data_IF_199852530854
#
_entry.id   IF_199852530854
#
_cell.length_a   1.000
_cell.length_b   1.000
_cell.length_c   1.000
_cell.angle_alpha   90.00
_cell.angle_beta   90.00
_cell.angle_gamma   90.00
#
_symmetry.space_group_name_H-M   'P 1'
#
loop_
_entity.id
_entity.type
_entity.pdbx_description
1 polymer ?
#
# COMPACT_ATOMS: atom_id res chain seq x y z
N UNK A 1 10.64 3.39 16.62
CA UNK A 1 10.33 2.38 17.53
C UNK A 1 11.32 2.38 18.65
N UNK A 2 10.61 1.96 19.60
CA UNK A 2 11.67 1.16 20.42
C UNK A 2 12.71 1.03 20.56
N UNK A 3 14.10 1.24 21.34
CA UNK A 3 15.50 0.77 21.12
C UNK A 3 15.42 -0.88 21.70
N UNK A 4 16.05 -1.25 21.55
CA UNK A 4 16.54 -2.57 22.09
C UNK A 4 16.68 -2.26 23.39
N UNK A 5 17.33 -1.04 23.96
CA UNK A 5 17.79 -0.83 25.19
C UNK A 5 16.13 -0.44 25.67
N UNK A 6 15.16 0.44 25.03
CA UNK A 6 13.97 0.70 25.76
C UNK A 6 13.13 -0.81 25.83
N UNK A 7 13.35 -1.58 25.29
CA UNK A 7 12.56 -2.82 25.50
C UNK A 7 12.97 -3.72 26.51
N UNK A 8 14.37 -3.60 26.50
CA UNK A 8 15.28 -4.30 27.54
C UNK A 8 14.67 -3.98 29.03
N UNK A 9 14.55 -2.66 29.15
CA UNK A 9 14.27 -2.37 30.56
C UNK A 9 12.76 -2.35 31.05
N UNK A 10 12.36 -2.60 29.86
CA UNK A 10 10.48 -3.60 30.47
C UNK A 10 10.35 -4.87 30.37
N UNK A 11 11.43 -5.79 30.09
CA UNK A 11 11.63 -7.45 30.14
C UNK A 11 12.25 -7.35 31.30
N UNK A 12 11.70 -8.95 32.29
CA UNK A 12 11.91 -9.17 33.61
C UNK A 12 13.57 -9.69 33.42
N UNK A 13 14.52 -9.02 32.86
CA UNK A 13 16.06 -9.48 33.31
C UNK A 13 16.25 -10.82 33.79
N UNK A 14 15.23 -11.80 33.26
CA UNK A 14 15.85 -13.43 33.81
C UNK A 14 17.18 -14.11 33.18
N UNK A 15 16.92 -13.57 31.92
CA UNK A 15 18.00 -14.75 31.07
C UNK A 15 17.67 -16.07 31.52
N UNK A 16 16.18 -16.33 31.56
CA UNK A 16 15.74 -17.94 31.24
C UNK A 16 15.64 -18.38 30.25
N UNK A 17 15.90 -18.05 28.75
CA UNK A 17 16.04 -18.99 27.87
C UNK A 17 14.57 -19.08 26.80
N UNK A 18 13.35 -19.18 27.76
CA UNK A 18 12.01 -19.50 27.95
C UNK A 18 11.27 -18.83 26.71
N UNK A 19 12.14 -17.51 26.32
CA UNK A 19 11.78 -17.37 24.46
C UNK A 19 12.26 -17.89 23.01
N UNK A 20 13.08 -18.68 23.35
CA UNK A 20 14.13 -19.29 22.85
C UNK A 20 15.35 -18.03 22.36
N UNK A 21 15.55 -17.23 22.93
CA UNK A 21 16.83 -16.09 22.75
C UNK A 21 17.93 -16.41 23.94
N UNK A 22 18.72 -16.28 23.63
CA UNK A 22 20.13 -16.60 24.99
C UNK A 22 20.25 -15.74 25.84
N UNK A 23 19.18 -14.31 26.00
CA UNK A 23 19.39 -13.43 26.73
C UNK A 23 18.29 -13.10 26.64
N UNK A 24 17.82 -12.38 27.86
CA UNK A 24 16.80 -10.80 27.35
C UNK A 24 16.90 -9.84 26.57
N UNK A 25 18.48 -9.73 26.62
CA UNK A 25 18.92 -8.31 25.42
C UNK A 25 18.93 -8.77 23.87
N UNK A 26 19.59 -10.34 23.89
CA UNK A 26 18.78 -10.72 22.24
C UNK A 26 17.68 -10.35 22.44
N UNK A 27 16.67 -10.84 23.31
CA UNK A 27 15.12 -11.09 22.80
C UNK A 27 14.85 -9.41 22.75
N UNK A 28 15.12 -8.65 23.68
CA UNK A 28 15.16 -7.25 22.60
C UNK A 28 15.12 -6.70 21.77
N UNK A 29 16.42 -7.12 21.34
CA UNK A 29 17.09 -6.93 19.71
C UNK A 29 16.17 -7.47 18.93
N UNK A 30 15.63 -8.46 18.90
CA UNK A 30 14.55 -9.47 17.84
C UNK A 30 13.38 -8.61 18.17
N UNK A 31 12.68 -7.99 18.98
CA UNK A 31 11.39 -7.08 19.25
C UNK A 31 12.06 -6.05 18.72
N UNK A 32 13.22 -5.38 18.99
CA UNK A 32 13.55 -3.88 18.17
C UNK A 32 13.63 -3.94 16.54
N UNK A 33 13.72 -5.50 16.19
CA UNK A 33 14.16 -5.99 14.99
C UNK A 33 12.40 -6.14 14.61
N UNK A 34 11.60 -6.52 15.14
CA UNK A 34 10.23 -6.90 14.82
C UNK A 34 10.45 -8.56 14.27
N UNK A 35 11.35 -9.21 14.96
CA UNK A 35 11.45 -10.69 14.72
C UNK A 35 11.31 -11.79 15.66
N UNK A 36 10.67 -11.21 16.43
CA UNK A 36 9.80 -11.67 17.92
C UNK A 36 8.61 -10.71 18.27
N UNK A 37 7.91 -11.54 18.80
CA UNK A 37 6.42 -10.70 19.51
C UNK A 37 6.86 -10.96 21.22
N UNK A 38 6.59 -9.38 21.43
CA UNK A 38 6.23 -9.77 23.46
C UNK A 38 5.53 -10.74 23.66
N UNK A 39 4.65 -11.85 23.49
CA UNK A 39 3.80 -13.04 23.77
C UNK A 39 4.72 -13.92 23.95
N UNK A 40 6.33 -13.79 23.39
CA UNK A 40 7.06 -14.95 23.17
C UNK A 40 7.99 -15.21 24.53
N UNK A 41 7.79 -14.21 25.32
CA UNK A 41 8.45 -14.34 26.78
C UNK A 41 7.16 -14.42 27.76
N UNK A 42 6.71 -15.69 28.64
CA UNK A 42 6.26 -16.08 29.28
C UNK A 42 5.80 -15.27 30.59
N UNK A 43 6.80 -14.59 30.92
CA UNK A 43 7.35 -13.99 32.47
C UNK A 43 7.31 -12.18 31.98
N UNK A 44 6.66 -12.09 30.75
CA UNK A 44 6.35 -9.97 30.99
C UNK A 44 5.04 -10.07 31.97
N UNK A 45 5.33 -9.18 32.59
CA UNK A 45 4.14 -8.53 33.49
C UNK A 45 2.73 -7.97 32.37
N UNK A 46 1.79 -7.76 32.47
CA UNK A 46 0.78 -7.34 32.12
C UNK A 46 0.97 -6.25 31.51
N UNK A 47 1.25 -5.05 32.33
CA UNK A 47 1.55 -3.80 32.34
C UNK A 47 2.70 -3.57 31.61
N UNK A 48 3.94 -4.09 31.43
CA UNK A 48 4.84 -4.43 30.20
C UNK A 48 4.10 -4.75 29.00
N UNK A 49 3.61 -5.14 28.70
CA UNK A 49 3.07 -5.80 27.41
C UNK A 49 2.25 -4.64 26.64
N UNK A 50 0.56 -4.12 27.52
CA UNK A 50 0.62 -3.04 27.66
C UNK A 50 0.96 -1.79 26.96
N UNK A 51 2.83 -1.47 27.74
CA UNK A 51 3.09 -0.38 27.47
C UNK A 51 3.82 -0.57 26.52
N UNK A 52 4.22 -2.01 26.05
CA UNK A 52 5.04 -2.22 24.97
C UNK A 52 4.60 -2.05 23.65
N UNK A 53 3.00 -2.80 24.09
CA UNK A 53 1.92 -2.51 23.02
C UNK A 53 2.00 -1.14 22.19
N UNK A 54 1.62 -0.25 22.94
CA UNK A 54 1.43 1.14 22.54
C UNK A 54 2.65 1.65 21.94
N UNK A 55 3.88 1.62 22.56
CA UNK A 55 5.05 2.16 22.48
C UNK A 55 5.85 1.40 21.19
N UNK A 56 5.04 0.33 21.01
CA UNK A 56 5.57 -0.79 19.84
C UNK A 56 4.64 -0.59 18.32
N UNK A 57 3.60 0.07 18.85
CA UNK A 57 2.73 0.49 17.77
C UNK A 57 3.69 1.54 16.79
N UNK A 58 3.06 0.90 15.27
CA UNK A 58 3.81 1.40 14.06
C UNK A 58 3.46 3.05 14.09
N UNK A 59 4.55 4.12 14.15
CA UNK A 59 4.21 5.61 14.31
C UNK A 59 3.04 6.06 13.15
N UNK A 60 2.43 5.27 12.07
CA UNK A 60 1.69 5.18 11.12
C UNK A 60 0.79 4.01 11.02
N UNK A 61 -0.52 4.11 11.07
CA UNK A 61 -1.30 2.59 11.11
C UNK A 61 -1.03 2.11 9.94
N UNK A 62 -1.21 1.15 10.21
CA UNK A 62 -2.04 -0.38 9.08
C UNK A 62 -3.81 0.19 8.68
N UNK A 63 -3.69 0.72 7.36
CA UNK A 63 -5.62 0.29 7.18
C UNK A 63 -5.24 -0.47 6.29
N UNK A 64 -6.35 -1.55 6.19
CA UNK A 64 -7.08 -2.49 5.07
C UNK A 64 -7.93 -2.29 4.40
N UNK A 65 -7.83 -2.00 2.73
CA UNK A 65 -8.89 -2.26 2.25
C UNK A 65 -9.39 -3.44 1.38
N UNK A 66 -10.66 -4.51 2.17
CA UNK A 66 -10.75 -5.21 1.50
C UNK A 66 -9.87 -6.44 2.35
N UNK A 67 -9.41 -7.47 1.54
CA UNK A 67 -8.86 -8.90 2.03
C UNK A 67 -7.13 -8.34 1.35
N UNK A 68 -6.57 -7.55 0.54
CA UNK A 68 -5.27 -7.39 -0.46
C UNK A 68 -4.68 -6.23 0.10
N UNK A 69 -5.82 -5.36 0.10
CA UNK A 69 -4.50 -3.90 0.48
C UNK A 69 -4.42 -3.35 1.46
N UNK A 70 -3.06 -3.17 2.11
CA UNK A 70 -2.84 -2.42 3.04
C UNK A 70 -1.89 -1.26 3.20
N UNK A 71 -2.61 -0.27 3.60
CA UNK A 71 -1.97 0.92 3.54
C UNK A 71 -1.07 1.80 5.07
N UNK A 72 0.01 1.94 4.77
CA UNK A 72 0.54 2.58 6.16
C UNK A 72 1.43 1.80 7.05
N UNK A 73 1.39 1.78 8.15
CA UNK A 73 2.47 0.74 8.93
C UNK A 73 3.62 1.43 8.68
N UNK A 74 4.26 2.37 8.25
CA UNK A 74 5.80 2.63 8.49
C UNK A 74 6.20 3.37 8.78
N UNK A 75 7.32 3.09 9.11
CA UNK A 75 8.14 3.39 10.59
C UNK A 75 9.65 4.53 10.13
N UNK A 76 9.70 4.93 8.72
CA UNK A 76 10.90 5.34 8.34
C UNK A 76 10.84 6.30 7.57
N UNK A 77 11.76 7.27 7.04
CA UNK A 77 11.93 8.49 6.42
C UNK A 77 12.55 8.05 5.20
N UNK A 78 13.10 7.05 5.31
CA UNK A 78 14.19 6.95 3.72
C UNK A 78 14.08 5.25 3.83
N UNK A 79 14.31 5.03 2.91
CA UNK A 79 14.52 3.41 2.27
C UNK A 79 15.68 2.70 3.12
N UNK A 80 16.44 3.68 2.88
CA UNK A 80 18.36 2.88 3.45
C UNK A 80 18.23 2.64 4.79
N UNK A 81 17.49 3.31 5.78
CA UNK A 81 17.31 3.14 6.93
C UNK A 81 16.84 1.68 7.10
N UNK A 82 15.58 1.45 6.71
CA UNK A 82 14.51 0.35 6.63
C UNK A 82 13.98 0.32 5.33
N UNK A 83 13.13 -1.41 5.14
CA UNK A 83 12.89 -1.03 3.54
C UNK A 83 11.25 0.04 3.94
N UNK A 84 10.48 0.35 2.85
CA UNK A 84 9.31 0.89 3.05
C UNK A 84 8.29 -0.68 3.08
N UNK A 85 6.82 -0.72 4.16
CA UNK A 85 6.44 -1.42 4.31
C UNK A 85 5.35 -1.68 3.13
N UNK A 86 4.55 -0.87 2.78
CA UNK A 86 3.25 -1.44 2.27
C UNK A 86 3.48 -0.55 1.20
N UNK A 87 3.65 -1.25 -0.01
CA UNK A 87 3.46 -0.24 -1.60
C UNK A 87 2.07 0.60 -1.79
N UNK A 88 2.38 1.55 -2.32
CA UNK A 88 0.86 2.41 -2.79
C UNK A 88 0.22 1.88 -3.97
N UNK A 89 -1.14 1.52 -3.47
CA UNK A 89 -1.82 1.32 -4.07
C UNK A 89 -2.15 2.30 -5.73
N UNK A 90 -2.44 2.22 -6.84
CA UNK A 90 -3.15 2.82 -7.83
C UNK A 90 -4.38 2.12 -8.16
N UNK A 91 -5.35 3.68 -8.26
CA UNK A 91 -6.83 3.33 -8.63
C UNK A 91 -7.54 3.81 -9.61
N UNK A 92 -7.86 3.48 -10.67
CA UNK A 92 -8.38 3.94 -11.79
C UNK A 92 -10.36 4.18 -11.73
N UNK A 93 -10.91 5.28 -11.92
CA UNK A 93 -12.22 5.64 -11.82
C UNK A 93 -13.12 4.97 -12.80
N UNK A 94 -14.34 4.54 -12.06
CA UNK A 94 -15.65 4.04 -12.79
C UNK A 94 -16.53 5.27 -12.88
N UNK A 95 -17.19 5.81 -13.65
CA UNK A 95 -18.25 6.92 -13.29
C UNK A 95 -19.91 6.11 -13.60
N UNK A 96 -20.90 6.57 -12.28
CA UNK A 96 -22.24 6.07 -12.57
C UNK A 96 -22.50 6.77 -13.63
N UNK A 97 -22.11 7.83 -14.62
CA UNK A 97 -22.74 8.18 -15.27
C UNK A 97 -22.19 7.38 -16.92
N UNK A 98 -21.39 6.27 -17.23
CA UNK A 98 -21.93 5.29 -18.13
C UNK A 98 -23.24 4.89 -17.76
N UNK A 99 -23.61 4.19 -19.02
CA UNK A 99 -25.01 2.91 -18.78
C UNK A 99 -23.60 1.20 -18.36
N UNK A 100 -24.98 0.58 -18.39
CA UNK A 100 -24.14 -1.14 -17.93
C UNK A 100 -23.20 -1.39 -18.41
N UNK A 101 -23.10 -1.16 -19.98
CA UNK A 101 -21.94 -2.10 -20.82
C UNK A 101 -20.61 -1.06 -20.61
N UNK A 102 -21.29 0.22 -20.95
CA UNK A 102 -19.49 1.42 -20.69
C UNK A 102 -19.56 0.85 -18.82
N UNK A 103 -19.73 1.23 -18.10
CA UNK A 103 -19.38 0.61 -16.51
C UNK A 103 -18.66 -1.19 -16.99
N UNK A 104 -18.81 -1.78 -17.82
CA UNK A 104 -18.15 -3.59 -17.92
C UNK A 104 -17.23 -2.90 -18.76
N UNK A 105 -17.22 -2.61 -19.76
CA UNK A 105 -15.61 -2.11 -20.75
C UNK A 105 -15.05 -1.32 -20.11
N UNK A 106 -15.54 -0.62 -19.08
CA UNK A 106 -14.54 0.53 -18.19
C UNK A 106 -13.49 -0.47 -17.39
N UNK A 107 -14.39 -1.64 -16.75
CA UNK A 107 -13.77 -2.44 -15.72
C UNK A 107 -13.12 -3.21 -16.22
N UNK A 108 -13.31 -4.06 -17.40
CA UNK A 108 -12.42 -4.65 -18.60
C UNK A 108 -11.01 -4.04 -18.90
N UNK A 109 -11.48 -2.81 -18.99
CA UNK A 109 -10.28 -1.46 -19.52
C UNK A 109 -9.29 -1.70 -18.34
N UNK A 110 -9.67 -1.72 -17.07
CA UNK A 110 -9.12 -1.54 -15.61
C UNK A 110 -8.29 -2.59 -15.76
N UNK A 111 -8.74 -3.84 -15.81
CA UNK A 111 -8.24 -5.03 -15.55
C UNK A 111 -6.93 -5.81 -16.82
N UNK A 112 -6.99 -4.79 -17.86
CA UNK A 112 -5.86 -5.01 -18.81
C UNK A 112 -4.83 -4.17 -18.45
N UNK A 113 -5.18 -2.92 -17.71
CA UNK A 113 -3.67 -2.72 -17.25
C UNK A 113 -2.83 -3.89 -16.25
N UNK A 114 -2.66 -4.42 -16.91
CA UNK A 114 -1.96 -6.01 -16.14
C UNK A 114 -0.45 -6.14 -16.84
N UNK A 115 0.72 -6.51 -16.69
CA UNK A 115 2.07 -6.69 -17.37
C UNK A 115 2.76 -7.98 -16.53
N UNK A 116 3.43 -8.02 -17.32
CA UNK A 116 4.72 -9.04 -17.42
C UNK A 116 6.03 -8.40 -17.05
N UNK A 117 6.53 -8.25 -16.32
CA UNK A 117 7.72 -7.55 -15.86
C UNK A 117 9.15 -8.14 -15.46
N UNK A 118 9.94 -8.62 -15.98
CA UNK A 118 10.92 -9.82 -15.00
C UNK A 118 10.13 -10.72 -14.38
N UNK A 119 9.61 -11.43 -14.77
CA UNK A 119 8.70 -12.30 -13.90
C UNK A 119 7.67 -12.08 -12.96
N UNK A 120 7.40 -10.77 -12.50
CA UNK A 120 6.63 -10.54 -11.99
C UNK A 120 4.89 -9.76 -12.63
N UNK A 121 4.27 -10.10 -12.04
CA UNK A 121 3.03 -9.87 -12.75
C UNK A 121 2.73 -8.52 -11.97
N UNK A 122 2.66 -6.99 -13.08
CA UNK A 122 2.10 -5.89 -12.05
C UNK A 122 0.58 -5.60 -12.60
N UNK A 123 -0.53 -4.98 -12.14
CA UNK A 123 -1.64 -5.11 -11.80
C UNK A 123 -2.10 -3.55 -11.87
N UNK A 124 -3.31 -3.22 -11.76
CA UNK A 124 -4.20 -2.12 -11.23
C UNK A 124 -4.47 -2.90 -10.05
N UNK A 125 -4.21 -2.11 -8.74
CA UNK A 125 -5.00 -2.82 -7.43
C UNK A 125 -6.01 -2.36 -6.77
N UNK A 126 -7.11 -1.55 -7.47
CA UNK A 126 -8.28 -0.97 -6.97
C UNK A 126 -8.93 0.13 -8.59
N UNK A 127 -10.06 -0.08 -8.48
CA UNK A 127 -10.61 0.94 -9.15
C UNK A 127 -11.23 1.72 -8.10
N UNK A 128 -12.52 2.88 -8.41
CA UNK A 128 -13.12 3.75 -7.81
C UNK A 128 -14.04 4.09 -8.75
N UNK A 129 -15.51 3.72 -8.07
CA UNK A 129 -16.85 4.37 -8.19
C UNK A 129 -17.25 5.19 -7.59
N UNK A 130 -17.13 6.51 -8.77
CA UNK A 130 -17.50 7.38 -8.57
C UNK A 130 -18.97 8.22 -8.70
N UNK A 131 -19.51 8.65 -7.57
CA UNK A 131 -21.51 9.17 -8.05
C UNK A 131 -20.98 10.47 -8.94
N UNK A 132 -20.93 10.82 -9.67
CA UNK A 132 -20.87 11.68 -10.95
C UNK A 132 -22.54 12.00 -10.98
N UNK A 133 -23.19 10.94 -11.41
CA UNK A 133 -24.73 11.89 -11.45
C UNK A 133 -25.29 12.35 -10.35
N UNK A 134 -24.97 12.05 -8.95
CA UNK A 134 -25.64 12.69 -7.91
C UNK A 134 -27.33 11.67 -7.64
N UNK A 135 -26.77 10.68 -8.00
CA UNK A 135 -28.11 9.57 -7.82
C UNK A 135 -27.99 8.54 -7.62
N UNK A 136 -28.57 8.39 -5.93
CA UNK A 136 -28.49 7.24 -4.98
C UNK A 136 -28.56 5.82 -5.47
N UNK A 137 -29.67 6.18 -6.33
CA UNK A 137 -30.07 4.45 -6.96
C UNK A 137 -29.12 3.99 -8.13
N UNK A 138 -28.28 5.09 -9.01
CA UNK A 138 -27.69 4.85 -9.91
C UNK A 138 -26.56 4.21 -9.45
N UNK A 139 -25.91 4.97 -8.52
CA UNK A 139 -24.70 4.69 -7.76
C UNK A 139 -24.83 3.39 -7.18
N UNK A 140 -25.89 3.09 -6.28
CA UNK A 140 -25.71 1.76 -6.15
C UNK A 140 -25.88 0.30 -6.90
N UNK A 141 -26.12 0.52 -8.36
CA UNK A 141 -26.44 -0.26 -9.70
C UNK A 141 -25.00 -0.43 -10.09
N UNK A 142 -24.18 0.50 -10.14
CA UNK A 142 -23.36 0.71 -10.56
C UNK A 142 -21.97 0.12 -9.89
N UNK A 143 -22.55 -0.07 -8.83
CA UNK A 143 -21.47 -0.49 -7.19
C UNK A 143 -21.91 -1.86 -7.72
N UNK A 144 -22.94 -2.31 -7.77
CA UNK A 144 -23.45 -4.16 -7.51
C UNK A 144 -23.19 -4.58 -8.93
N UNK A 145 -22.94 -3.51 -10.14
CA UNK A 145 -22.55 -3.98 -11.54
C UNK A 145 -20.40 -4.64 -11.21
N UNK A 146 -19.38 -3.70 -10.22
CA UNK A 146 -18.98 -3.54 -10.16
C UNK A 146 -18.15 -4.83 -9.00
N UNK A 147 -19.23 -5.20 -8.11
CA UNK A 147 -18.96 -5.81 -7.44
C UNK A 147 -18.83 -7.76 -7.97
N UNK A 148 -19.68 -7.34 -9.08
CA UNK A 148 -19.85 -8.73 -10.52
C UNK A 148 -18.54 -8.77 -10.82
N UNK A 149 -18.29 -7.28 -11.57
CA UNK A 149 -17.05 -7.65 -12.44
C UNK A 149 -15.47 -7.68 -12.07
N UNK A 150 -15.83 -6.83 -10.85
CA UNK A 150 -14.28 -6.30 -10.11
C UNK A 150 -13.80 -7.38 -8.98
N UNK A 151 -12.96 -8.03 -8.78
CA UNK A 151 -12.59 -8.84 -7.40
C UNK A 151 -11.91 -8.27 -6.27
N UNK A 152 -10.84 -7.36 -6.80
CA UNK A 152 -9.96 -6.70 -5.89
C UNK A 152 -10.62 -5.32 -5.43
N UNK A 153 -10.15 -4.79 -4.09
CA UNK A 153 -10.25 -4.11 -3.27
C UNK A 153 -10.39 -2.82 -4.20
N UNK A 154 -11.79 -1.82 -3.69
CA UNK A 154 -12.63 -0.19 -4.11
C UNK A 154 -12.69 0.42 -3.69
N UNK A 155 -12.69 1.44 -3.73
CA UNK A 155 -13.04 2.65 -3.64
C UNK A 155 -14.71 3.44 -3.87
N UNK A 156 -15.36 4.06 -3.15
CA UNK A 156 -16.65 4.24 -3.21
C UNK A 156 -16.46 6.06 -2.91
N UNK A 157 -16.32 6.60 -4.17
CA UNK A 157 -16.02 8.06 -4.03
C UNK A 157 -17.84 9.06 -4.08
N UNK A 158 -18.16 9.69 -3.31
CA UNK A 158 -18.98 10.68 -3.03
C UNK A 158 -19.16 11.54 -1.83
N UNK A 159 -19.43 12.79 -1.94
CA UNK A 159 -19.51 13.48 -0.72
C UNK A 159 -21.22 13.61 -0.25
N UNK A 160 -22.04 13.21 -0.84
CA UNK A 160 -23.77 12.67 -0.40
C UNK A 160 -23.33 11.85 0.50
N UNK A 161 -23.70 11.70 1.91
CA UNK A 161 -23.99 10.71 2.58
C UNK A 161 -24.88 9.42 2.60
N UNK A 162 -25.99 10.42 1.99
CA UNK A 162 -26.97 9.51 1.32
C UNK A 162 -27.08 8.61 -0.18
N UNK A 163 -26.46 9.09 -1.12
CA UNK A 163 -25.43 8.40 -1.96
C UNK A 163 -24.71 7.91 -1.91
N UNK A 164 -23.87 7.59 -1.00
CA UNK A 164 -22.46 6.72 -0.07
C UNK A 164 -23.82 5.59 0.97
N UNK A 165 -24.79 6.04 1.58
CA UNK A 165 -25.27 4.89 2.30
C UNK A 165 -25.71 4.05 1.42
N UNK A 166 -26.44 4.71 0.63
CA UNK A 166 -27.07 3.49 -0.81
C UNK A 166 -26.30 3.11 -1.21
N UNK A 167 -25.13 3.33 -1.71
CA UNK A 167 -23.90 2.19 -2.13
C UNK A 167 -23.08 1.09 -2.03
N UNK A 168 -23.16 1.63 0.08
CA UNK A 168 -22.57 0.67 0.77
C UNK A 168 -23.74 -0.50 0.87
N UNK A 169 -25.10 -0.16 0.72
CA UNK A 169 -25.95 -1.74 0.76
C UNK A 169 -25.52 -2.55 -0.61
N UNK A 170 -25.30 -1.68 -1.61
CA UNK A 170 -24.82 -2.60 -2.73
C UNK A 170 -23.49 -3.28 -2.81
N UNK A 171 -22.93 -2.95 -1.68
CA UNK A 171 -21.84 -4.18 -1.20
C UNK A 171 -21.83 -5.07 -0.70
N UNK A 172 -22.89 -5.85 -0.90
CA UNK A 172 -23.10 -7.16 -0.06
C UNK A 172 -21.49 -7.29 1.32
N UNK A 173 -20.97 -8.14 1.13
CA UNK A 173 -20.26 -8.33 2.78
C UNK A 173 -18.65 -8.05 2.19
N UNK A 174 -18.72 -6.76 0.51
CA UNK A 174 -17.41 -6.17 0.19
C UNK A 174 -16.90 -4.73 1.88
N UNK A 175 -16.07 -4.78 1.82
CA UNK A 175 -15.51 -4.16 2.43
C UNK A 175 -14.61 -2.79 1.79
N UNK A 176 -15.27 -1.53 0.90
CA UNK A 176 -14.57 -0.73 0.08
C UNK A 176 -13.80 0.15 1.17
N UNK A 177 -13.40 0.91 0.52
CA UNK A 177 -12.88 2.40 1.05
C UNK A 177 -14.08 3.09 0.75
N UNK A 178 -13.82 4.08 1.89
CA UNK A 178 -15.29 5.30 1.64
C UNK A 178 -14.48 6.54 1.40
N UNK A 179 -14.85 7.29 0.67
CA UNK A 179 -13.96 8.52 -0.08
C UNK A 179 -14.86 9.27 -0.26
N UNK A 180 -14.31 10.84 0.35
CA UNK A 180 -15.48 12.13 0.15
C UNK A 180 -16.12 12.88 1.45
N UNK A 181 -15.36 11.99 2.75
CA UNK A 181 -15.60 13.17 4.04
C UNK A 181 -14.96 14.03 4.53
N UNK A 182 -16.03 15.33 4.35
CA UNK A 182 -14.80 16.43 4.43
C UNK A 182 -15.81 17.34 5.71
N UNK A 183 -15.13 18.60 6.17
CA UNK A 183 -15.63 19.27 7.19
C UNK A 183 -17.07 19.49 7.12
N UNK A 184 -18.05 19.33 6.22
CA UNK A 184 -19.37 19.77 5.86
C UNK A 184 -19.81 18.26 6.47
N UNK A 185 -19.98 16.85 6.05
CA UNK A 185 -20.83 15.69 6.37
C UNK A 185 -19.55 14.91 7.29
N UNK A 186 -18.72 15.07 7.94
CA UNK A 186 -17.66 14.35 8.76
C UNK A 186 -18.57 13.00 9.63
N UNK A 187 -19.57 13.97 10.02
CA UNK A 187 -20.46 13.08 11.21
C UNK A 187 -21.05 11.66 10.70
N UNK A 188 -22.05 12.68 9.44
CA UNK A 188 -22.63 11.38 8.74
C UNK A 188 -21.96 10.08 8.29
N UNK A 189 -20.55 10.31 7.08
CA UNK A 189 -19.46 10.13 6.94
C UNK A 189 -19.14 9.13 7.90
N UNK A 190 -18.52 9.38 8.86
CA UNK A 190 -18.00 8.64 10.47
C UNK A 190 -18.91 7.27 10.59
N UNK A 191 -20.09 7.85 11.31
CA UNK A 191 -21.58 6.93 11.42
C UNK A 191 -21.45 5.53 10.04
N UNK A 192 -21.60 5.87 8.62
CA UNK A 192 -21.14 5.23 7.76
C UNK A 192 -20.03 4.32 7.56
N UNK A 193 -18.84 4.98 8.28
CA UNK A 193 -17.89 4.25 8.20
C UNK A 193 -17.51 2.84 8.96
N UNK A 194 -18.52 3.15 10.36
CA UNK A 194 -18.54 2.60 11.56
C UNK A 194 -19.27 1.50 11.29
N UNK A 195 -20.74 1.90 11.01
CA UNK A 195 -21.74 0.81 10.84
C UNK A 195 -21.23 0.01 9.70
N UNK A 196 -20.45 -0.09 8.98
CA UNK A 196 -20.38 -0.59 7.82
C UNK A 196 -18.99 -1.64 8.21
N UNK A 197 -18.14 -1.34 9.07
CA UNK A 197 -16.88 -1.15 9.24
C UNK A 197 -15.74 -1.06 8.24
N UNK A 198 -15.99 0.23 7.25
CA UNK A 198 -15.42 0.63 6.09
C UNK A 198 -14.22 1.26 6.55
N UNK A 199 -12.92 1.59 6.21
CA UNK A 199 -12.39 2.70 6.40
C UNK A 199 -12.47 4.49 5.36
N UNK A 200 -12.64 4.46 6.12
CA UNK A 200 -12.96 6.27 5.61
C UNK A 200 -11.61 7.25 5.45
N UNK A 201 -11.60 7.69 4.48
CA UNK A 201 -10.78 9.22 3.50
C UNK A 201 -11.53 10.01 3.83
N UNK A 202 -10.37 10.82 5.01
CA UNK A 202 -11.03 12.23 4.91
C UNK A 202 -10.55 13.22 3.89
N UNK A 203 -11.09 14.35 3.43
CA UNK A 203 -10.30 15.11 2.36
C UNK A 203 -10.14 16.67 3.73
N UNK A 204 -8.86 16.61 3.28
CA UNK A 204 -8.57 17.94 3.92
C UNK A 204 -7.60 18.95 3.60
N UNK A 205 -8.06 20.20 3.74
CA UNK A 205 -7.62 21.41 3.18
C UNK A 205 -6.15 21.56 3.49
N UNK A 206 -5.46 21.34 4.69
CA UNK A 206 -4.26 21.35 5.24
C UNK A 206 -3.65 20.48 6.05
N UNK A 207 -2.99 20.83 6.80
CA UNK A 207 -2.29 19.78 7.81
C UNK A 207 -2.97 19.74 9.67
N UNK A 208 -3.94 21.00 9.28
CA UNK A 208 -4.13 21.34 10.80
C UNK A 208 -5.58 20.88 10.90
N UNK A 209 -6.23 20.89 9.39
CA UNK A 209 -7.46 20.48 9.44
C UNK A 209 -7.50 19.26 9.26
N UNK A 210 -6.72 18.28 9.05
CA UNK A 210 -6.18 17.29 8.74
C UNK A 210 -5.71 16.14 10.23
N UNK A 211 -4.73 16.99 11.09
CA UNK A 211 -5.29 16.69 12.16
C UNK A 211 -6.15 17.05 13.53
N UNK A 212 -7.22 18.12 13.43
CA UNK A 212 -8.51 18.08 13.63
C UNK A 212 -9.40 17.13 13.42
N UNK A 213 -9.64 17.05 11.64
CA UNK A 213 -10.66 15.89 11.28
C UNK A 213 -10.09 14.73 11.66
N UNK A 214 -9.07 14.06 11.87
CA UNK A 214 -9.00 12.92 12.58
C UNK A 214 -9.06 12.68 13.71
N UNK A 215 -8.79 13.41 14.45
CA UNK A 215 -9.57 13.33 16.03
C UNK A 215 -10.43 13.37 16.10
N UNK A 216 -11.50 14.53 15.24
CA UNK A 216 -13.04 14.84 15.50
C UNK A 216 -13.67 12.98 15.25
N UNK A 217 -12.86 12.61 13.92
CA UNK A 217 -13.63 11.26 13.47
C UNK A 217 -12.67 10.32 14.47
N UNK A 218 -11.98 9.85 14.90
CA UNK A 218 -11.81 9.09 16.06
C UNK A 218 -13.26 9.11 17.22
N UNK A 219 -12.85 10.15 17.93
CA UNK A 219 -14.26 10.71 18.61
C UNK A 219 -15.49 10.13 18.16
N UNK A 220 -15.87 10.15 17.49
CA UNK A 220 -17.29 9.51 16.71
C UNK A 220 -17.21 8.02 16.07
N UNK A 221 -15.83 7.41 16.29
CA UNK A 221 -15.89 6.02 16.98
C UNK A 221 -14.89 5.55 15.54
N UNK A 222 -14.97 6.29 14.13
CA UNK A 222 -14.24 5.92 12.62
C UNK A 222 -12.80 5.90 13.21
N UNK A 223 -12.29 4.86 13.31
CA UNK A 223 -10.32 4.51 13.52
C UNK A 223 -9.75 3.89 12.11
N UNK A 224 -10.12 3.40 11.15
CA UNK A 224 -9.58 2.91 9.77
C UNK A 224 -9.69 4.50 9.23
N UNK A 225 -8.80 5.26 9.28
CA UNK A 225 -9.00 6.69 8.59
C UNK A 225 -7.36 6.99 7.12
N UNK A 226 -8.04 7.49 6.35
CA UNK A 226 -6.91 7.79 5.46
C UNK A 226 -6.84 9.46 5.68
N UNK A 227 -5.72 9.93 5.24
CA UNK A 227 -5.76 11.13 4.93
C UNK A 227 -5.64 11.54 3.32
N UNK A 228 -6.11 12.47 2.65
CA UNK A 228 -6.20 13.33 1.42
C UNK A 228 -5.70 14.69 2.03
N UNK A 229 -4.86 15.11 1.68
CA UNK A 229 -4.03 16.35 1.90
C UNK A 229 -5.01 17.99 0.93
N UNK A 230 -5.52 16.88 -0.17
CA UNK A 230 -5.95 18.18 -0.89
C UNK A 230 -4.66 18.94 -1.51
N UNK A 231 -3.83 18.94 -2.40
CA UNK A 231 -2.59 19.40 -2.23
C UNK A 231 -2.32 19.96 -3.36
N UNK A 232 -2.73 21.01 -3.64
CA UNK A 232 -3.10 21.88 -5.16
C UNK A 232 -2.05 21.78 -6.18
N UNK A 233 -0.46 21.52 -5.62
CA UNK A 233 0.19 21.34 -6.49
C UNK A 233 1.79 20.40 -5.69
N UNK A 234 2.25 19.82 -6.67
CA UNK A 234 3.30 19.23 -6.30
C UNK A 234 4.69 19.46 -5.14
N UNK A 235 4.67 20.78 -5.02
CA UNK A 235 5.00 21.09 -4.07
C UNK A 235 4.33 21.23 -2.97
N UNK A 236 3.12 21.37 -2.96
CA UNK A 236 2.71 21.51 -1.72
C UNK A 236 2.17 20.09 -1.53
N UNK A 237 2.20 19.05 -2.10
CA UNK A 237 2.23 17.82 -1.67
C UNK A 237 3.16 17.12 -1.33
N UNK A 238 4.47 17.45 -2.08
CA UNK A 238 5.80 16.96 -1.37
C UNK A 238 5.60 17.24 -0.01
N UNK A 239 5.68 18.99 -0.22
CA UNK A 239 6.04 19.46 1.58
C UNK A 239 4.70 18.55 2.76
N UNK A 240 3.69 18.97 2.20
CA UNK A 240 2.45 18.46 2.95
C UNK A 240 2.83 16.90 3.35
N UNK A 241 2.88 15.91 2.83
CA UNK A 241 3.42 14.54 2.89
C UNK A 241 4.49 14.65 4.11
N UNK A 242 5.74 15.34 3.30
CA UNK A 242 6.75 14.74 3.87
C UNK A 242 6.46 15.83 5.44
N UNK A 243 5.76 16.51 5.76
CA UNK A 243 5.70 17.02 6.91
C UNK A 243 4.96 16.33 8.09
N UNK A 244 3.77 15.36 7.59
CA UNK A 244 2.63 14.98 8.00
C UNK A 244 3.56 13.18 8.37
N UNK A 245 4.11 12.84 7.56
CA UNK A 245 5.08 11.60 7.99
C UNK A 245 6.18 11.77 8.59
N UNK A 246 6.64 13.15 8.66
CA UNK A 246 7.81 13.06 9.66
C UNK A 246 7.20 13.83 11.50
N UNK A 247 6.12 14.57 11.13
CA UNK A 247 5.21 14.57 12.63
C UNK A 247 4.82 13.17 13.24
N UNK A 248 4.49 12.49 12.60
CA UNK A 248 3.84 10.96 12.76
C UNK A 248 5.21 10.14 13.24
N UNK A 249 6.27 10.21 12.07
CA UNK A 249 6.99 8.96 13.19
C UNK A 249 8.44 9.33 13.70
N UNK A 250 8.40 10.59 13.56
CA UNK A 250 9.87 11.50 14.39
C UNK A 250 8.84 12.02 15.49
N UNK A 251 7.91 12.96 15.75
CA UNK A 251 7.03 13.52 16.95
C UNK A 251 6.09 12.70 17.57
N UNK A 252 5.84 11.54 16.90
CA UNK A 252 4.72 10.34 17.13
C UNK A 252 3.59 11.49 17.50
N UNK A 253 3.18 12.04 16.65
CA UNK A 253 1.94 13.05 16.52
C UNK A 253 0.77 12.34 15.62
N UNK A 254 0.39 11.41 16.71
CA UNK A 254 -1.37 10.31 16.23
C UNK A 254 -2.16 11.34 15.64
N UNK A 255 -2.33 12.45 15.57
CA UNK A 255 -3.19 12.87 14.52
C UNK A 255 -2.86 12.72 12.79
N UNK A 256 -1.48 12.83 12.84
CA UNK A 256 -0.89 12.65 11.34
C UNK A 256 -0.72 11.06 10.98
N UNK A 257 -0.62 10.03 12.35
CA UNK A 257 -0.56 8.94 11.89
C UNK A 257 -1.30 7.72 11.00
N UNK A 258 -1.59 8.22 9.88
CA UNK A 258 -2.48 7.22 9.01
C UNK A 258 -1.62 7.53 7.94
N UNK A 259 -2.30 6.85 6.79
CA UNK A 259 -2.03 6.23 5.70
C UNK A 259 -2.33 7.66 5.02
N UNK A 260 -1.81 8.05 3.86
CA UNK A 260 -2.24 9.50 2.89
C UNK A 260 -2.29 9.19 1.39
N UNK A 261 -3.39 9.65 0.81
CA UNK A 261 -4.13 9.39 -0.32
C UNK A 261 -3.78 10.55 -1.09
N UNK A 262 -3.98 10.85 -2.83
CA UNK A 262 -4.14 11.88 -3.24
C UNK A 262 -5.23 11.24 -4.50
N UNK A 263 -6.80 11.90 -5.03
CA UNK A 263 -6.97 11.79 -6.17
C UNK A 263 -6.41 12.58 -7.10
N UNK A 264 -6.28 12.36 -8.45
CA UNK A 264 -5.91 13.22 -9.42
C UNK A 264 -6.41 12.81 -10.61
N UNK A 265 -6.39 14.09 -11.61
CA UNK A 265 -7.11 13.40 -12.91
C UNK A 265 -6.75 12.76 -14.01
N UNK A 266 -5.97 12.75 -15.42
CA UNK A 266 -5.61 12.38 -15.84
C UNK A 266 -4.83 12.73 -16.91
N UNK A 267 -3.62 12.49 -17.46
CA UNK A 267 -2.14 13.15 -18.04
C UNK A 267 -1.13 12.84 -17.40
N UNK A 268 -0.69 13.61 -18.23
CA UNK A 268 1.01 13.76 -17.44
C UNK A 268 1.68 14.87 -16.02
N UNK A 269 0.20 15.28 -15.52
CA UNK A 269 0.50 16.39 -14.45
C UNK A 269 -0.16 15.30 -13.38
N UNK A 270 -1.48 14.88 -13.74
CA UNK A 270 -1.96 12.96 -12.87
C UNK A 270 -0.46 12.09 -12.69
N UNK A 271 0.24 11.74 -13.53
CA UNK A 271 1.21 10.49 -13.65
C UNK A 271 2.79 11.32 -12.72
N UNK A 272 2.75 12.59 -12.85
CA UNK A 272 3.58 13.55 -12.16
C UNK A 272 3.46 13.40 -10.37
N UNK A 273 2.04 13.74 -10.38
CA UNK A 273 1.50 13.45 -8.73
C UNK A 273 1.48 12.38 -8.34
N UNK A 274 1.41 11.47 -9.25
CA UNK A 274 1.46 10.02 -9.03
C UNK A 274 3.25 9.28 -8.63
N UNK A 275 4.03 10.00 -9.38
CA UNK A 275 5.26 9.81 -9.41
C UNK A 275 5.61 10.14 -7.56
N UNK A 276 5.55 11.63 -7.48
CA UNK A 276 5.71 11.93 -5.98
C UNK A 276 4.86 11.54 -5.14
N UNK A 277 4.04 11.32 -5.11
CA UNK A 277 3.53 10.39 -3.85
C UNK A 277 4.23 9.12 -3.48
N UNK A 278 4.54 8.39 -4.66
CA UNK A 278 5.18 6.73 -4.43
C UNK A 278 6.44 7.29 -3.98
N UNK A 279 7.17 8.14 -4.03
CA UNK A 279 8.24 8.63 -4.26
C UNK A 279 8.45 9.30 -2.12
N UNK A 280 7.33 10.19 -1.50
CA UNK A 280 7.03 10.47 -1.00
C UNK A 280 6.34 10.67 -0.17
N UNK A 281 5.81 9.11 0.78
CA UNK A 281 4.70 8.70 1.07
C UNK A 281 3.42 8.16 0.86
N UNK A 282 3.26 8.65 -0.23
CA UNK A 282 1.75 8.12 -0.44
C UNK A 282 1.28 6.93 -0.36
N UNK A 283 0.61 6.42 0.38
CA UNK A 283 -0.05 5.28 0.14
C UNK A 283 -1.38 4.76 -0.76
N UNK A 284 -1.94 5.74 -1.35
CA UNK A 284 -3.22 5.34 -2.70
C UNK A 284 -2.85 6.55 -3.57
N UNK A 285 -3.26 6.61 -4.80
CA UNK A 285 -3.46 7.60 -5.97
C UNK A 285 -4.65 6.72 -6.74
N UNK A 286 -5.83 7.65 -6.78
CA UNK A 286 -6.94 7.67 -7.73
C UNK A 286 -6.83 8.52 -8.85
N UNK A 287 -6.98 8.01 -10.07
CA UNK A 287 -6.91 8.41 -11.56
C UNK A 287 -8.39 8.81 -12.03
N UNK A 288 -8.45 9.41 -12.79
CA UNK A 288 -9.24 9.60 -13.57
C UNK A 288 -9.20 8.92 -14.73
N UNK A 289 -8.19 8.80 -15.74
CA UNK A 289 -7.59 8.19 -16.36
C UNK A 289 -6.56 7.78 -15.92
N UNK A 290 -5.75 6.36 -17.05
CA UNK A 290 -4.45 6.03 -16.56
C UNK A 290 -4.24 5.17 -18.06
N UNK A 291 -3.40 5.53 -18.72
CA UNK A 291 -2.67 4.91 -19.73
C UNK A 291 -2.00 3.43 -19.95
N UNK A 292 -1.68 2.31 -20.90
CA UNK A 292 -0.92 1.44 -20.28
C UNK A 292 0.56 1.94 -20.39
N UNK A 293 0.64 3.13 -21.02
CA UNK A 293 2.39 3.53 -21.50
C UNK A 293 2.65 4.79 -20.09
N UNK A 294 1.67 4.88 -19.04
CA UNK A 294 1.81 6.08 -18.46
C UNK A 294 2.10 4.72 -16.99
N UNK A 295 0.99 3.75 -17.27
CA UNK A 295 1.13 2.97 -15.62
C UNK A 295 2.13 1.90 -15.53
N UNK A 296 2.83 1.25 -16.90
CA UNK A 296 3.71 0.27 -16.98
C UNK A 296 5.24 1.18 -16.20
N UNK A 297 5.55 1.96 -16.25
CA UNK A 297 6.67 3.30 -15.58
C UNK A 297 6.18 3.40 -13.83
N UNK A 298 4.56 3.79 -13.65
CA UNK A 298 4.48 3.78 -11.93
C UNK A 298 4.68 2.35 -11.58
N UNK A 299 4.02 1.22 -12.18
CA UNK A 299 3.68 -0.04 -11.65
C UNK A 299 5.54 -0.36 -11.35
N UNK A 300 6.44 -0.37 -12.09
CA UNK A 300 8.04 0.12 -12.01
C UNK A 300 7.99 0.32 -10.96
N UNK A 301 7.82 2.07 -11.14
CA UNK A 301 8.57 3.05 -9.56
C UNK A 301 8.35 2.25 -8.90
N UNK A 302 6.91 1.93 -8.43
CA UNK A 302 6.59 1.07 -6.94
C UNK A 302 7.30 0.18 -6.66
N UNK A 303 7.60 -0.30 -7.70
CA UNK A 303 8.12 -1.93 -7.43
C UNK A 303 9.71 -1.43 -6.97
N UNK A 304 10.44 -0.51 -7.60
CA UNK A 304 11.82 -0.40 -7.50
C UNK A 304 12.01 0.30 -5.99
N UNK A 305 11.13 0.79 -5.39
CA UNK A 305 11.15 1.88 -4.33
C UNK A 305 10.60 1.18 -3.05
N UNK A 306 9.51 0.19 -2.99
CA UNK A 306 9.57 -0.65 -2.23
C UNK A 306 9.99 -1.89 -2.03
N UNK A 307 10.81 -2.37 -2.94
CA UNK A 307 12.00 -3.55 -3.02
C UNK A 307 12.54 -3.13 -1.62
N UNK A 308 13.01 -4.37 -0.84
CA UNK A 308 13.67 -4.36 0.33
C UNK A 308 15.04 -4.20 -0.02
N UNK A 309 16.06 -3.18 0.71
CA UNK A 309 17.48 -2.68 0.15
C UNK A 309 18.27 -3.37 1.33
N UNK A 310 17.33 -4.06 2.00
CA UNK A 310 18.35 -5.26 2.65
C UNK A 310 18.61 -6.87 2.09
N UNK A 311 17.66 -7.23 1.20
CA UNK A 311 17.39 -8.37 0.54
C UNK A 311 17.22 -8.09 -0.67
N UNK A 312 18.47 -8.68 -1.39
CA UNK A 312 18.65 -9.47 -2.84
C UNK A 312 17.54 -10.08 -3.30
N UNK A 313 16.69 -9.42 -4.68
CA UNK A 313 15.68 -9.96 -5.10
C UNK A 313 16.78 -11.08 -5.98
N UNK A 314 15.95 -12.61 -5.81
CA UNK A 314 17.10 -13.80 -6.28
C UNK A 314 16.28 -14.05 -7.49
N UNK A 315 16.69 -15.04 -7.88
CA UNK A 315 16.10 -15.92 -9.24
C UNK A 315 16.46 -17.11 -8.71
N UNK A 316 15.25 -18.34 -8.92
CA UNK A 316 15.54 -19.99 -8.06
C UNK A 316 16.82 -20.47 -8.82
N UNK A 317 17.53 -21.30 -8.24
CA UNK A 317 18.73 -21.60 -9.02
C UNK A 317 18.45 -23.24 -9.58
N UNK A 318 18.25 -23.14 -11.26
CA UNK A 318 17.61 -23.90 -12.14
C UNK A 318 18.73 -24.08 -13.44
N UNK A 319 18.02 -24.68 -13.84
CA UNK A 319 19.01 -24.88 -15.49
C UNK A 319 17.42 -24.27 -16.76
N UNK A 320 17.38 -22.98 -17.19
CA UNK A 320 16.38 -22.06 -17.49
C UNK A 320 17.05 -22.29 -19.09
N UNK A 321 15.54 -23.06 -20.00
CA UNK A 321 15.32 -22.53 -21.26
C UNK A 321 15.43 -21.17 -21.42
N UNK A 322 16.27 -20.66 -22.26
CA UNK A 322 15.74 -19.50 -23.09
C UNK A 322 16.06 -19.74 -24.76
N UNK A 323 14.52 -19.13 -25.55
CA UNK A 323 14.31 -19.85 -26.42
C UNK A 323 13.64 -21.35 -26.83
N UNK A 324 14.87 -21.87 -27.80
CA UNK A 324 14.40 -23.48 -27.70
C UNK A 324 15.61 -24.05 -28.02
N UNK A 325 16.51 -23.80 -26.74
CA UNK A 325 17.43 -24.96 -26.57
C UNK A 325 18.05 -26.87 -27.18
N UNK A 326 18.61 -26.87 -28.21
CA UNK A 326 19.05 -28.36 -28.05
C UNK A 326 20.47 -28.71 -27.60
N UNK A 327 20.50 -29.90 -27.48
CA UNK A 327 21.86 -30.69 -27.46
C UNK A 327 23.11 -29.76 -27.69
N UNK A 328 23.04 -29.30 -28.91
CA UNK A 328 24.22 -28.37 -29.72
C UNK A 328 24.35 -27.01 -29.17
N UNK A 329 23.31 -26.62 -28.27
CA UNK A 329 23.21 -25.39 -28.33
C UNK A 329 23.98 -25.06 -26.91
N UNK A 330 24.58 -23.36 -26.81
CA UNK A 330 25.42 -23.24 -25.81
C UNK A 330 24.70 -23.22 -24.50
N UNK A 331 25.94 -23.14 -22.85
CA UNK A 331 25.26 -23.48 -22.07
C UNK A 331 26.10 -22.32 -21.60
N UNK A 332 25.39 -21.25 -20.77
CA UNK A 332 26.00 -20.00 -20.19
C UNK A 332 25.17 -19.93 -18.94
N UNK A 333 26.53 -19.46 -18.02
CA UNK A 333 26.59 -19.58 -16.55
C UNK A 333 25.76 -18.33 -16.21
N UNK A 334 25.58 -17.93 -15.39
CA UNK A 334 25.41 -16.58 -14.48
C UNK A 334 24.82 -16.87 -13.00
N UNK A 335 24.91 -15.81 -12.08
CA UNK A 335 24.31 -15.56 -10.91
C UNK A 335 22.75 -15.80 -10.37
N UNK A 336 22.35 -16.03 -9.06
CA UNK A 336 21.21 -15.39 -9.09
C UNK A 336 20.59 -14.18 -8.98
N UNK A 337 21.56 -13.68 -8.65
CA UNK A 337 21.07 -12.15 -8.74
C UNK A 337 20.27 -11.47 -9.62
N UNK A 338 18.81 -11.36 -9.72
CA UNK A 338 18.09 -10.78 -10.16
C UNK A 338 18.07 -9.93 -11.86
N UNK A 339 18.87 -8.95 -10.94
CA UNK A 339 19.41 -7.83 -12.13
C UNK A 339 20.58 -8.63 -13.20
N UNK A 340 21.70 -8.96 -12.35
CA UNK A 340 22.17 -10.01 -13.12
C UNK A 340 21.45 -10.76 -14.26
N UNK A 341 20.83 -11.39 -13.56
CA UNK A 341 20.20 -12.88 -14.54
C UNK A 341 19.23 -12.15 -15.65
N UNK A 342 18.40 -11.10 -15.21
CA UNK A 342 17.34 -10.16 -16.56
C UNK A 342 18.11 -9.51 -17.20
N UNK A 343 19.66 -8.88 -16.81
CA UNK A 343 20.48 -8.64 -17.81
C UNK A 343 20.54 -9.38 -19.27
N UNK A 344 21.44 -10.71 -18.38
CA UNK A 344 21.79 -11.58 -19.55
C UNK A 344 20.72 -12.10 -20.28
N UNK A 345 20.06 -12.27 -19.90
CA UNK A 345 18.47 -13.02 -20.31
C UNK A 345 17.90 -12.06 -20.96
N UNK A 346 18.17 -10.69 -21.04
CA UNK A 346 17.53 -9.83 -22.06
C UNK A 346 18.46 -9.88 -23.32
N UNK A 347 19.39 -9.90 -23.02
CA UNK A 347 20.62 -9.84 -24.22
C UNK A 347 20.54 -11.16 -25.01
N UNK A 348 20.45 -12.42 -24.81
CA UNK A 348 20.22 -13.54 -24.84
C UNK A 348 18.89 -13.39 -25.80
N UNK A 349 18.14 -13.48 -25.18
CA UNK A 349 16.90 -12.87 -26.30
C UNK A 349 16.75 -12.29 -27.26
N UNK A 350 17.76 -11.18 -27.01
CA UNK A 350 17.77 -10.53 -28.31
C UNK A 350 18.84 -10.38 -29.47
N UNK A 351 19.64 -11.31 -29.13
CA UNK A 351 20.64 -12.23 -30.00
C UNK A 351 20.01 -13.27 -30.65
N UNK A 352 18.44 -13.73 -30.27
CA UNK A 352 17.67 -15.04 -31.12
C UNK A 352 18.71 -16.50 -31.17
N UNK A 353 19.88 -16.40 -30.31
CA UNK A 353 20.93 -17.94 -29.96
C UNK A 353 19.94 -18.42 -29.30
N UNK A 354 19.34 -19.34 -28.99
CA UNK A 354 19.17 -20.48 -28.06
C UNK A 354 20.18 -20.71 -27.23
N UNK A 355 20.01 -20.57 -25.69
CA UNK A 355 20.77 -21.14 -24.81
C UNK A 355 20.33 -22.10 -23.82
N UNK A 356 20.92 -22.42 -23.22
CA UNK A 356 20.59 -23.45 -21.97
C UNK A 356 21.32 -22.43 -20.89
N UNK A 357 20.46 -21.40 -19.71
CA UNK A 357 21.14 -21.05 -18.84
C UNK A 357 20.66 -21.71 -17.64
N UNK A 358 22.46 -21.72 -16.62
CA UNK A 358 22.70 -22.00 -15.70
C UNK A 358 22.86 -21.06 -14.82
N UNK A 359 21.93 -20.85 -13.30
CA UNK A 359 21.94 -19.99 -12.83
C UNK A 359 22.42 -20.67 -11.62
N UNK A 360 23.73 -20.18 -10.91
CA UNK A 360 24.47 -20.53 -9.40
C UNK A 360 23.81 -20.12 -8.36
N UNK A 361 23.50 -20.71 -7.47
CA UNK A 361 23.38 -19.70 -5.97
C UNK A 361 24.74 -19.24 -5.17
N UNK A 362 24.72 -17.26 -5.38
CA UNK A 362 25.14 -16.74 -5.24
C UNK A 362 24.72 -15.89 -4.05
N UNK A 363 23.69 -16.52 -3.01
CA UNK A 363 22.69 -16.08 -2.33
C UNK A 363 22.54 -14.58 -2.56
N UNK A 364 22.02 -14.36 -4.05
CA UNK A 364 22.16 -12.90 -4.66
C UNK A 364 22.94 -11.74 -5.20
N UNK A 365 24.29 -12.34 -4.75
CA UNK A 365 25.06 -11.83 -5.45
C UNK A 365 25.66 -11.59 -6.62
N UNK A 366 25.93 -10.23 -7.53
CA UNK A 366 26.54 -10.68 -8.59
C UNK A 366 27.90 -10.74 -8.84
#
# INVERSE_FOLDING_TARGET
MPTAIEFFKLLPKTNCKDCGQPTCLAFAMQLANQKAKIEDCPHVQQEAKDALAEASAPPVKTIKVGNRIAMGGETVLYRHERRFINPIAYAVTVSDTLDADGIKERVAYIKSLCFERVGMQFKADMLSVRNDSGDAARFKETVKIVCAEWKDPFVLESKDPACMAEALSGCKLRVPLIYGADADNLEAMCKLSKDSKCPLALICPDLEAAAEMTQKAESLGAKDLIIDLSSRNLKELLERQTVARRAAIKKKFKPLGYPMMNRVGSGEYAVSTAVVSTLKYGSLVIFDDLKPYEALPLFTLRQNIYTDPQVPIQVKQDLYPVGTPDEHSPIMFTTNFSLTYFTLRADIEKSKVPVWLQIVNTDGLS
#
